data_IF_748902165181
#
_entry.id   IF_748902165181
#
_cell.length_a   1.000
_cell.length_b   1.000
_cell.length_c   1.000
_cell.angle_alpha   90.00
_cell.angle_beta   90.00
_cell.angle_gamma   90.00
#
_symmetry.space_group_name_H-M   'P 1'
#
loop_
_entity.id
_entity.type
_entity.pdbx_description
1 polymer ?
#
# COMPACT_ATOMS: atom_id res chain seq x y z
N UNK A 1 -7.52 32.29 -34.41
CA UNK A 1 -6.41 31.99 -34.14
C UNK A 1 -6.89 31.22 -32.53
N UNK A 2 -7.42 32.17 -31.78
CA UNK A 2 -7.71 31.78 -30.03
C UNK A 2 -8.69 30.90 -29.88
N UNK A 3 -9.41 30.47 -30.86
CA UNK A 3 -10.61 29.27 -30.21
C UNK A 3 -10.11 27.95 -30.73
N UNK A 4 -8.70 27.56 -31.44
CA UNK A 4 -8.25 25.99 -31.06
C UNK A 4 -7.47 26.22 -30.26
N UNK A 5 -7.09 27.82 -29.57
CA UNK A 5 -5.94 27.73 -28.51
C UNK A 5 -6.86 27.10 -27.11
N UNK A 6 -7.89 27.56 -26.82
CA UNK A 6 -8.72 27.60 -25.86
C UNK A 6 -9.08 26.09 -25.76
N UNK A 7 -9.52 25.20 -26.93
CA UNK A 7 -9.40 23.99 -27.12
C UNK A 7 -8.81 23.10 -26.15
N UNK A 8 -7.04 23.14 -26.63
CA UNK A 8 -6.21 22.49 -26.26
C UNK A 8 -5.92 22.81 -24.64
N UNK A 9 -5.83 24.16 -24.66
CA UNK A 9 -6.03 24.27 -22.75
C UNK A 9 -7.26 23.68 -22.01
N UNK A 10 -8.49 23.68 -22.59
CA UNK A 10 -9.56 22.76 -21.91
C UNK A 10 -9.01 21.54 -21.54
N UNK A 11 -8.71 20.76 -22.38
CA UNK A 11 -8.43 19.50 -22.40
C UNK A 11 -6.54 18.78 -21.33
N UNK A 12 -6.11 20.14 -22.05
CA UNK A 12 -4.62 19.49 -21.27
C UNK A 12 -5.14 19.83 -19.83
N UNK A 13 -5.98 20.46 -19.30
CA UNK A 13 -6.68 20.76 -17.44
C UNK A 13 -7.04 19.67 -17.21
N UNK A 14 -7.87 18.76 -18.26
CA UNK A 14 -8.75 17.53 -17.46
C UNK A 14 -7.54 16.16 -17.50
N UNK A 15 -6.57 16.43 -18.37
CA UNK A 15 -5.69 15.11 -18.09
C UNK A 15 -4.77 15.06 -16.84
N UNK A 16 -5.01 16.64 -15.24
CA UNK A 16 -3.97 16.90 -14.53
C UNK A 16 -4.96 15.81 -13.62
N UNK A 17 -6.15 15.55 -13.62
CA UNK A 17 -6.55 14.84 -12.36
C UNK A 17 -6.66 13.92 -12.38
N UNK A 18 -6.18 12.95 -13.03
CA UNK A 18 -6.35 11.71 -13.29
C UNK A 18 -5.18 10.76 -12.38
N UNK A 19 -3.88 11.58 -11.93
CA UNK A 19 -2.88 10.32 -11.41
C UNK A 19 -2.74 10.56 -9.92
N UNK A 20 -3.50 10.23 -9.25
CA UNK A 20 -3.53 10.73 -7.72
C UNK A 20 -2.83 9.16 -7.06
N UNK A 21 -1.87 8.48 -8.10
CA UNK A 21 -1.55 7.44 -7.54
C UNK A 21 0.30 7.01 -7.77
N UNK A 22 0.85 8.46 -7.14
CA UNK A 22 1.93 7.79 -6.90
C UNK A 22 2.60 6.67 -5.84
N UNK A 23 2.51 5.84 -5.96
CA UNK A 23 3.42 5.19 -5.36
C UNK A 23 4.85 5.46 -4.70
N UNK A 24 5.24 5.73 -3.32
CA UNK A 24 6.35 6.90 -2.94
C UNK A 24 7.14 5.37 -3.18
N UNK A 25 8.51 5.84 -4.12
CA UNK A 25 9.67 4.48 -4.63
C UNK A 25 10.22 4.18 -3.22
N UNK A 26 11.29 3.50 -3.27
CA UNK A 26 11.78 3.20 -2.12
C UNK A 26 12.49 3.91 -1.85
N UNK A 27 11.99 3.89 -0.38
CA UNK A 27 12.82 4.96 0.89
C UNK A 27 14.19 3.95 1.04
N UNK A 28 14.94 5.20 1.80
CA UNK A 28 16.59 4.49 2.14
C UNK A 28 16.69 3.20 3.10
N UNK A 29 14.99 3.54 4.12
CA UNK A 29 15.59 2.44 5.29
C UNK A 29 14.73 1.18 4.79
N UNK A 30 14.38 0.57 3.39
CA UNK A 30 13.85 -0.43 3.20
C UNK A 30 15.29 -0.93 2.85
N UNK A 31 16.25 -0.52 2.66
CA UNK A 31 17.21 -1.03 1.80
C UNK A 31 18.40 -1.00 3.00
N UNK A 32 17.94 -0.59 3.93
CA UNK A 32 19.12 -0.51 5.19
C UNK A 32 19.41 -2.12 5.78
N UNK A 33 21.08 -2.57 5.83
CA UNK A 33 21.22 -3.68 6.17
C UNK A 33 21.12 -3.94 7.36
N UNK A 34 20.44 -4.95 7.93
CA UNK A 34 20.42 -5.49 9.36
C UNK A 34 22.12 -5.52 9.94
N UNK A 35 22.26 -5.00 11.39
CA UNK A 35 23.32 -4.86 11.63
C UNK A 35 23.53 -6.88 12.47
N UNK A 36 24.68 -6.95 12.16
CA UNK A 36 25.11 -8.52 13.38
C UNK A 36 24.74 -8.11 14.48
N UNK A 37 24.60 -9.04 15.59
CA UNK A 37 24.79 -8.95 17.29
C UNK A 37 26.41 -8.66 17.40
N UNK A 38 26.76 -7.85 18.46
CA UNK A 38 27.97 -7.86 18.55
C UNK A 38 28.40 -9.49 19.46
N UNK A 39 29.30 -10.17 19.01
CA UNK A 39 30.08 -11.18 18.88
C UNK A 39 30.23 -11.45 20.98
N UNK A 40 29.94 -12.88 21.09
CA UNK A 40 29.82 -12.80 22.21
C UNK A 40 31.63 -13.08 22.92
N UNK A 41 32.58 -12.68 23.80
CA UNK A 41 33.27 -12.89 23.94
C UNK A 41 33.14 -13.88 25.38
N UNK A 42 34.17 -14.28 25.07
CA UNK A 42 34.46 -15.84 26.32
C UNK A 42 34.78 -15.13 27.84
N UNK A 43 33.70 -15.59 28.78
CA UNK A 43 33.89 -15.37 29.92
C UNK A 43 33.08 -13.78 30.14
N UNK A 44 32.37 -13.37 29.35
CA UNK A 44 31.49 -12.50 28.99
C UNK A 44 30.13 -12.47 28.25
N UNK A 45 29.10 -12.56 28.42
CA UNK A 45 27.58 -12.60 28.47
C UNK A 45 26.56 -11.11 28.34
N UNK A 46 26.22 -11.17 27.21
CA UNK A 46 25.50 -9.27 26.94
C UNK A 46 23.90 -10.32 27.91
N UNK A 47 23.20 -9.43 28.62
CA UNK A 47 22.22 -9.53 29.18
C UNK A 47 21.17 -9.37 28.35
N UNK A 48 20.55 -10.11 28.25
CA UNK A 48 19.07 -9.90 27.64
C UNK A 48 17.48 -9.40 28.40
N UNK A 49 17.36 -8.18 27.89
CA UNK A 49 16.32 -7.86 28.67
C UNK A 49 14.70 -8.72 28.06
N UNK A 50 13.89 -8.51 28.79
CA UNK A 50 12.66 -9.60 28.50
C UNK A 50 11.80 -7.87 27.50
N UNK A 51 12.46 -7.11 27.67
CA UNK A 51 11.66 -5.18 27.31
C UNK A 51 12.49 -5.37 26.12
N UNK A 52 13.66 -6.39 25.53
CA UNK A 52 14.11 -6.09 24.27
C UNK A 52 13.72 -6.14 23.05
N UNK A 53 13.58 -5.18 22.05
CA UNK A 53 13.06 -5.69 20.95
C UNK A 53 13.24 -6.30 20.03
N UNK A 54 12.73 -7.29 19.46
CA UNK A 54 12.72 -8.64 19.04
C UNK A 54 12.60 -8.46 17.13
N UNK A 55 14.16 -8.48 16.25
CA UNK A 55 13.48 -8.28 14.66
C UNK A 55 12.80 -9.52 14.78
N UNK A 56 11.81 -9.77 13.71
CA UNK A 56 11.08 -10.77 13.30
C UNK A 56 12.12 -11.19 12.18
N UNK A 57 11.87 -12.83 11.85
CA UNK A 57 12.60 -13.07 10.66
C UNK A 57 12.22 -12.44 9.49
N UNK A 58 13.32 -12.99 8.12
CA UNK A 58 13.09 -11.88 7.10
C UNK A 58 11.49 -12.47 6.31
N UNK A 59 10.75 -11.65 5.46
CA UNK A 59 9.85 -12.73 4.78
C UNK A 59 10.16 -13.94 3.80
N UNK A 60 9.71 -14.30 3.41
CA UNK A 60 9.82 -15.79 2.19
C UNK A 60 10.46 -15.01 0.72
N UNK A 61 9.90 -13.66 0.79
CA UNK A 61 10.06 -13.00 -0.38
C UNK A 61 9.76 -11.50 -0.70
N UNK A 62 10.71 -10.81 -0.64
CA UNK A 62 10.87 -9.30 -0.56
C UNK A 62 9.82 -8.86 -1.48
N UNK A 63 8.89 -7.57 -1.19
CA UNK A 63 7.79 -6.99 -1.60
C UNK A 63 8.23 -6.06 -1.21
N UNK A 64 8.67 -5.42 -2.83
CA UNK A 64 8.56 -4.18 -3.65
C UNK A 64 7.42 -3.35 -3.05
N UNK A 65 7.55 -1.70 -3.03
CA UNK A 65 6.51 -0.74 -2.95
C UNK A 65 5.19 -0.46 -3.84
N UNK A 66 4.94 -1.60 -4.69
CA UNK A 66 3.78 -1.45 -5.57
C UNK A 66 4.63 -2.52 -6.30
N UNK A 67 3.05 -3.25 -7.03
CA UNK A 67 3.00 -4.85 -7.34
C UNK A 67 1.71 -4.17 -8.76
N UNK A 68 2.51 -5.35 -9.89
CA UNK A 68 1.24 -5.20 -10.68
C UNK A 68 0.31 -6.76 -10.35
N UNK A 69 -1.09 -5.96 -10.45
CA UNK A 69 -2.41 -6.77 -10.57
C UNK A 69 -2.98 -6.91 -12.14
N UNK A 70 -3.96 -7.49 -12.32
CA UNK A 70 -5.08 -7.55 -13.29
C UNK A 70 -5.95 -6.37 -12.95
N UNK A 71 -6.17 -5.94 -14.25
CA UNK A 71 -6.97 -4.62 -14.23
C UNK A 71 -8.46 -4.85 -14.22
N UNK A 72 -9.40 -4.95 -13.16
CA UNK A 72 -10.79 -5.41 -13.44
C UNK A 72 -11.79 -4.78 -14.14
N UNK A 73 -10.78 -2.87 -14.65
CA UNK A 73 -11.78 -2.38 -15.61
C UNK A 73 -11.67 -2.74 -17.20
N UNK A 74 -9.74 -3.12 -17.36
CA UNK A 74 -9.38 -3.64 -18.58
C UNK A 74 -9.36 -4.75 -19.13
N UNK A 75 -10.03 -6.03 -19.20
CA UNK A 75 -9.45 -7.60 -19.34
C UNK A 75 -8.20 -7.81 -20.28
N UNK A 76 -7.37 -8.13 -19.50
CA UNK A 76 -5.86 -8.50 -20.25
C UNK A 76 -4.97 -7.62 -19.86
N UNK A 77 -5.33 -6.36 -19.50
CA UNK A 77 -4.42 -5.89 -19.21
C UNK A 77 -3.65 -6.03 -17.12
N UNK A 78 -2.28 -4.89 -17.20
CA UNK A 78 -2.27 -4.47 -15.28
C UNK A 78 -2.33 -3.49 -15.16
N UNK A 79 -2.45 -3.11 -13.92
CA UNK A 79 -2.42 -1.83 -13.43
C UNK A 79 -1.51 -1.69 -11.83
N UNK A 80 -1.21 -0.83 -11.51
CA UNK A 80 0.29 -0.94 -10.32
C UNK A 80 -0.77 -1.07 -9.41
N UNK A 81 -0.66 -1.55 -8.40
CA UNK A 81 -0.68 -1.26 -7.18
C UNK A 81 0.23 -0.93 -6.31
N UNK A 82 -0.21 -0.16 -5.77
CA UNK A 82 0.73 0.46 -4.55
C UNK A 82 0.56 -0.60 -2.93
N UNK A 83 1.21 -0.37 -2.51
CA UNK A 83 1.15 -1.67 -0.97
C UNK A 83 0.87 -0.80 0.06
N UNK A 84 1.58 0.84 0.23
CA UNK A 84 1.37 1.35 1.13
C UNK A 84 0.09 2.58 1.20
N UNK A 85 -0.73 2.37 0.45
CA UNK A 85 -2.16 2.27 -0.54
C UNK A 85 -3.36 1.44 0.84
N UNK A 86 -4.33 1.71 1.64
CA UNK A 86 -4.85 1.45 2.23
C UNK A 86 -5.96 1.04 1.69
N UNK A 87 -5.93 -0.96 2.10
CA UNK A 87 -6.87 -1.39 0.97
C UNK A 87 -9.04 -0.89 1.17
N UNK A 88 -9.54 -0.79 -0.10
CA UNK A 88 -10.70 -0.10 -0.07
C UNK A 88 -11.61 -0.95 0.70
N UNK A 89 -12.28 -0.46 1.83
CA UNK A 89 -13.21 -0.91 2.70
C UNK A 89 -14.30 -1.76 2.02
N UNK A 90 -14.57 -2.77 2.43
CA UNK A 90 -15.85 -3.37 1.51
C UNK A 90 -16.80 -2.71 2.66
N UNK A 91 -18.01 -2.14 1.74
CA UNK A 91 -19.03 -1.37 2.21
C UNK A 91 -20.13 -2.78 2.33
N UNK A 92 -20.29 -3.67 3.54
CA UNK A 92 -21.23 -4.18 3.63
C UNK A 92 -22.61 -3.80 3.44
N UNK A 93 -23.16 -4.14 2.64
CA UNK A 93 -24.80 -3.50 3.00
C UNK A 93 -25.56 -3.43 4.13
N UNK A 94 -25.89 -2.61 4.73
CA UNK A 94 -26.74 -2.71 6.13
C UNK A 94 -27.83 -3.08 5.56
N UNK A 95 -27.98 -4.32 6.00
CA UNK A 95 -29.39 -5.30 5.66
C UNK A 95 -30.53 -4.00 6.42
N UNK A 96 -31.43 -3.82 6.09
CA UNK A 96 -32.48 -3.12 6.58
C UNK A 96 -33.35 -4.47 7.40
N UNK A 97 -33.40 -4.27 9.25
CA UNK A 97 -34.50 -5.30 9.99
C UNK A 97 -35.42 -5.41 9.20
N UNK A 98 -36.16 -6.62 8.75
CA UNK A 98 -37.39 -6.91 7.92
C UNK A 98 -38.23 -6.40 9.36
N UNK A 99 -39.48 -6.01 8.62
CA UNK A 99 -40.34 -5.62 9.65
C UNK A 99 -40.96 -6.63 10.76
N UNK A 100 -41.27 -6.20 11.86
CA UNK A 100 -41.38 -7.46 12.74
C UNK A 100 -42.94 -7.52 12.40
N UNK A 101 -43.48 -8.67 11.45
CA UNK A 101 -44.68 -9.71 11.38
C UNK A 101 -45.40 -8.89 13.18
N UNK A 102 -46.79 -8.91 12.45
CA UNK A 102 -47.67 -8.05 13.31
C UNK A 102 -48.55 -9.69 13.92
N UNK A 103 -48.24 -10.02 15.22
CA UNK A 103 -48.87 -11.28 16.08
C UNK A 103 -49.96 -10.58 16.27
N UNK A 104 -51.12 -11.66 15.90
CA UNK A 104 -52.45 -11.40 16.11
C UNK A 104 -52.73 -12.41 17.61
#
# INVERSE_FOLDING_TARGET
>A
MSRRLLTICAVAMLAACGSNRHCIGEFPYQRAATLAPPAEVEGLSTPESVAALRIPPAPAESVPYARNVPDPENPGSTRVQCLDVPPPMTVVPETDPAPAAAES
#
